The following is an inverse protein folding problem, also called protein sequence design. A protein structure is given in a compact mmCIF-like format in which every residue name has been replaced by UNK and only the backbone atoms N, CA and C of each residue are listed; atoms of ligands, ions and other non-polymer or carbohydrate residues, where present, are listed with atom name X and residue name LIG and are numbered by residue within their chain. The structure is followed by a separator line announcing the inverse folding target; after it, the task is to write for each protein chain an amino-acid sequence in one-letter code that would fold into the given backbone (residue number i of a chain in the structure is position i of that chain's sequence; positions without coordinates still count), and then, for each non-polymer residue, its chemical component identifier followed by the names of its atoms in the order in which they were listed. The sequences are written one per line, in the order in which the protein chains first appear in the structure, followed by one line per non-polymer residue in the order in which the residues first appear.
data_IF_503901776500
#
_entry.id   IF_503901776500
#
_cell.length_a   1.000
_cell.length_b   1.000
_cell.length_c   1.000
_cell.angle_alpha   90.00
_cell.angle_beta   90.00
_cell.angle_gamma   90.00
#
_symmetry.space_group_name_H-M   'P 1'
#
loop_
_entity.id
_entity.type
_entity.pdbx_description
1 polymer ?
#
# COMPACT_ATOMS: atom_id res chain seq x y z
N UNK A 1 35.95 -18.60 -6.86
CA UNK A 1 35.94 -17.33 -7.86
C UNK A 1 36.48 -18.37 -9.10
N UNK A 2 35.31 -18.50 -10.31
CA UNK A 2 36.09 -19.19 -11.67
C UNK A 2 35.92 -18.19 -12.47
N UNK A 3 36.91 -17.80 -13.37
CA UNK A 3 36.87 -17.13 -14.52
C UNK A 3 36.69 -18.01 -15.65
N UNK A 4 35.57 -17.62 -16.79
CA UNK A 4 35.28 -18.89 -17.61
C UNK A 4 35.60 -17.89 -18.87
N UNK A 5 36.40 -17.94 -20.25
CA UNK A 5 36.33 -18.11 -21.49
C UNK A 5 35.02 -18.01 -21.89
N UNK A 6 34.52 -16.59 -22.58
CA UNK A 6 33.26 -16.97 -22.93
C UNK A 6 33.13 -17.78 -24.40
N UNK A 7 34.17 -17.73 -25.46
CA UNK A 7 34.12 -17.98 -26.64
C UNK A 7 34.24 -19.46 -26.43
N UNK A 8 35.57 -19.80 -25.65
CA UNK A 8 36.02 -21.23 -25.46
C UNK A 8 35.12 -22.29 -24.72
N UNK A 9 35.03 -21.60 -24.06
CA UNK A 9 33.69 -22.07 -22.62
C UNK A 9 34.69 -23.07 -21.74
N UNK A 10 35.88 -22.71 -21.50
CA UNK A 10 36.80 -23.59 -20.81
C UNK A 10 36.95 -22.47 -19.83
N UNK A 11 37.75 -22.76 -18.36
CA UNK A 11 37.87 -22.31 -17.40
C UNK A 11 39.51 -21.36 -17.35
N UNK A 12 39.48 -20.10 -17.25
CA UNK A 12 40.90 -19.81 -17.06
C UNK A 12 41.23 -18.99 -16.34
N UNK A 13 41.20 -19.11 -15.18
CA UNK A 13 41.24 -18.66 -13.86
C UNK A 13 40.32 -19.40 -12.76
N UNK A 14 41.02 -19.44 -11.58
CA UNK A 14 40.43 -19.91 -10.38
C UNK A 14 41.11 -19.39 -9.23
N UNK A 15 40.46 -18.51 -8.45
CA UNK A 15 40.78 -18.39 -7.11
C UNK A 15 39.82 -18.83 -5.90
N UNK A 16 40.77 -18.74 -4.42
CA UNK A 16 39.35 -18.77 -3.35
C UNK A 16 39.92 -17.28 -2.91
N UNK A 17 39.27 -17.16 -1.98
CA UNK A 17 39.59 -15.73 -1.51
C UNK A 17 39.02 -15.65 -0.01
N UNK A 18 39.63 -16.08 1.13
CA UNK A 18 39.45 -16.18 2.56
C UNK A 18 38.77 -14.49 3.37
N UNK A 19 38.08 -14.63 3.08
CA UNK A 19 37.13 -12.83 3.58
C UNK A 19 36.75 -13.09 4.77
N UNK A 20 36.77 -14.45 5.40
CA UNK A 20 36.53 -14.39 6.94
C UNK A 20 37.72 -13.97 7.91
N UNK A 21 38.99 -14.57 7.79
CA UNK A 21 40.08 -14.13 8.36
C UNK A 21 41.12 -13.14 7.59
N UNK A 22 40.94 -12.57 6.37
CA UNK A 22 42.06 -11.81 5.70
C UNK A 22 41.00 -10.65 5.40
N UNK A 23 41.42 -9.45 4.86
CA UNK A 23 40.71 -8.27 4.36
C UNK A 23 40.46 -8.77 2.39
N UNK A 24 39.64 -8.47 1.92
CA UNK A 24 39.37 -8.32 0.55
C UNK A 24 40.06 -7.69 -0.82
N UNK A 25 41.21 -7.24 -0.23
CA UNK A 25 41.66 -6.55 -1.42
C UNK A 25 42.81 -7.05 -2.76
N UNK A 26 43.00 -8.52 -2.21
CA UNK A 26 43.20 -9.37 -2.96
C UNK A 26 42.18 -9.80 -3.98
N UNK A 27 41.34 -9.84 -3.69
CA UNK A 27 39.64 -10.49 -4.21
C UNK A 27 39.24 -9.16 -5.52
N UNK A 28 39.70 -7.47 -5.14
CA UNK A 28 39.35 -6.39 -5.46
C UNK A 28 40.75 -6.47 -6.87
N UNK A 29 42.08 -6.70 -6.76
CA UNK A 29 43.02 -6.93 -7.53
C UNK A 29 42.37 -8.14 -8.76
N UNK A 30 41.96 -8.99 -7.98
CA UNK A 30 41.82 -9.84 -8.96
C UNK A 30 40.13 -9.80 -9.96
N UNK A 31 39.53 -9.34 -9.20
CA UNK A 31 38.03 -8.38 -9.77
C UNK A 31 38.72 -7.46 -11.16
N UNK A 32 39.84 -6.58 -10.68
CA UNK A 32 39.90 -5.65 -11.91
C UNK A 32 40.54 -6.30 -12.83
N UNK A 33 41.54 -7.00 -12.36
CA UNK A 33 42.82 -7.34 -13.63
C UNK A 33 42.56 -8.84 -14.45
N UNK A 34 42.11 -9.34 -13.75
CA UNK A 34 42.06 -10.93 -14.11
C UNK A 34 40.79 -11.72 -14.61
N UNK A 35 39.83 -10.26 -14.93
CA UNK A 35 38.53 -10.54 -15.21
C UNK A 35 38.70 -9.75 -16.12
N UNK A 36 38.34 -10.24 -17.46
CA UNK A 36 38.77 -8.97 -19.00
C UNK A 36 36.86 -8.95 -19.14
N UNK A 37 36.69 -7.92 -19.99
CA UNK A 37 35.68 -7.66 -21.35
C UNK A 37 35.27 -8.93 -21.61
N UNK A 38 34.43 -9.09 -21.57
CA UNK A 38 33.02 -10.49 -21.81
C UNK A 38 33.63 -11.65 -21.33
N UNK A 39 34.13 -12.01 -20.42
CA UNK A 39 34.78 -13.08 -19.31
C UNK A 39 33.41 -13.54 -18.60
N UNK A 40 32.93 -14.66 -18.31
CA UNK A 40 31.95 -14.97 -17.79
C UNK A 40 32.90 -15.51 -16.35
N UNK A 41 32.08 -14.74 -15.22
CA UNK A 41 32.79 -14.61 -13.55
C UNK A 41 31.47 -15.57 -12.54
N UNK A 42 31.99 -17.15 -12.26
CA UNK A 42 31.96 -17.75 -11.15
C UNK A 42 32.18 -17.41 -10.21
N UNK A 43 31.25 -16.35 -9.78
CA UNK A 43 31.36 -16.08 -7.71
C UNK A 43 30.85 -17.00 -7.11
N UNK A 44 31.42 -17.67 -5.75
CA UNK A 44 30.32 -18.58 -4.76
C UNK A 44 31.22 -18.44 -3.45
N UNK A 45 30.03 -18.15 -2.42
CA UNK A 45 30.73 -18.51 -1.37
C UNK A 45 31.16 -20.04 -0.41
N UNK A 46 31.61 -20.02 0.38
CA UNK A 46 31.78 -21.13 0.72
C UNK A 46 32.29 -20.69 2.52
N UNK A 47 31.58 -21.71 3.59
CA UNK A 47 31.62 -21.21 4.77
C UNK A 47 30.75 -20.17 4.89
N UNK A 48 31.73 -19.03 5.05
CA UNK A 48 31.65 -17.43 5.40
C UNK A 48 32.30 -16.90 4.96
N UNK A 49 32.18 -15.75 4.22
CA UNK A 49 32.85 -14.61 3.31
C UNK A 49 32.18 -13.25 3.49
N UNK A 50 31.60 -13.01 4.68
CA UNK A 50 30.96 -11.39 4.81
C UNK A 50 31.69 -10.77 5.90
N UNK A 51 32.65 -11.63 6.56
CA UNK A 51 33.28 -10.69 8.05
C UNK A 51 34.06 -9.69 7.80
N UNK A 52 34.82 -9.72 6.58
CA UNK A 52 35.84 -8.84 6.15
C UNK A 52 35.97 -8.00 4.88
N UNK A 53 34.60 -8.62 4.20
CA UNK A 53 34.19 -8.04 3.15
C UNK A 53 34.02 -6.49 2.41
N UNK A 54 35.06 -6.03 2.39
CA UNK A 54 35.57 -4.45 2.25
C UNK A 54 34.37 -4.36 0.66
N UNK A 55 33.94 -2.92 1.24
CA UNK A 55 33.01 -1.89 0.52
C UNK A 55 33.33 -2.21 -1.06
N UNK A 56 34.69 -1.77 -1.20
CA UNK A 56 34.70 -1.76 -2.34
C UNK A 56 34.86 -3.25 -3.15
N UNK A 57 35.42 -4.26 -2.86
CA UNK A 57 35.00 -5.50 -2.98
C UNK A 57 33.60 -5.81 -3.40
N UNK A 58 32.39 -5.50 -2.76
CA UNK A 58 30.75 -5.38 -2.60
C UNK A 58 30.37 -4.38 -4.28
N UNK A 59 31.09 -3.19 -3.94
CA UNK A 59 31.02 -2.05 -5.20
C UNK A 59 31.14 -2.65 -6.86
N UNK A 60 32.38 -3.42 -6.46
CA UNK A 60 32.90 -4.35 -8.00
C UNK A 60 31.92 -5.58 -8.24
N UNK A 61 31.76 -6.14 -7.43
CA UNK A 61 30.64 -7.14 -7.52
C UNK A 61 29.08 -6.60 -8.13
N UNK A 62 28.72 -5.22 -7.75
CA UNK A 62 27.90 -4.82 -7.93
C UNK A 62 27.61 -4.36 -9.22
N UNK A 63 29.09 -3.45 -9.94
CA UNK A 63 29.33 -3.34 -11.02
C UNK A 63 29.23 -4.03 -11.95
N UNK A 64 29.38 -5.20 -11.68
CA UNK A 64 29.53 -6.87 -12.24
C UNK A 64 28.16 -7.67 -12.57
N UNK A 65 27.24 -6.88 -11.66
CA UNK A 65 25.90 -6.97 -12.07
C UNK A 65 25.21 -7.83 -10.65
N UNK A 66 25.84 -8.03 -9.82
CA UNK A 66 25.30 -8.37 -7.98
C UNK A 66 24.10 -7.28 -7.81
N UNK A 67 22.88 -8.37 -7.55
CA UNK A 67 21.93 -7.28 -6.91
C UNK A 67 21.62 -7.55 -5.16
N UNK A 68 22.51 -8.54 -5.26
CA UNK A 68 22.18 -8.91 -3.53
C UNK A 68 23.80 -9.12 -2.79
N UNK A 69 24.68 -8.67 -3.38
CA UNK A 69 25.99 -8.79 -2.68
C UNK A 69 25.96 -7.93 -1.52
N UNK A 70 25.54 -6.57 -1.29
CA UNK A 70 25.22 -5.79 -0.08
C UNK A 70 24.68 -6.65 0.70
N UNK A 71 23.62 -7.30 0.54
CA UNK A 71 23.11 -8.34 1.91
C UNK A 71 23.59 -8.91 2.26
N UNK A 72 24.92 -9.48 1.87
CA UNK A 72 25.74 -10.49 2.32
C UNK A 72 25.70 -10.36 3.72
N UNK A 73 24.71 -11.47 4.69
CA UNK A 73 25.28 -11.52 6.24
C UNK A 73 26.44 -12.82 6.92
N UNK A 74 26.48 -12.73 8.05
CA UNK A 74 27.19 -13.86 8.58
C UNK A 74 26.84 -15.40 8.04
N UNK A 75 27.79 -16.02 7.67
CA UNK A 75 27.37 -17.53 7.31
C UNK A 75 26.36 -17.58 5.79
N UNK A 76 25.76 -16.37 4.96
CA UNK A 76 25.06 -15.91 4.34
C UNK A 76 26.08 -17.27 2.97
N UNK A 77 24.68 -17.81 2.59
CA UNK A 77 25.33 -18.46 1.20
C UNK A 77 24.98 -17.72 -0.46
N UNK A 78 25.53 -17.11 -0.76
CA UNK A 78 25.42 -16.75 -2.28
C UNK A 78 26.33 -17.59 -3.55
N UNK A 79 25.72 -17.42 -4.83
CA UNK A 79 26.86 -17.33 -5.91
C UNK A 79 25.88 -16.36 -6.66
N UNK A 80 26.68 -15.88 -7.85
CA UNK A 80 26.69 -15.49 -8.62
C UNK A 80 27.13 -15.69 -9.72
N UNK A 81 26.52 -15.83 -11.41
CA UNK A 81 27.34 -15.72 -12.49
C UNK A 81 26.91 -14.77 -13.58
N UNK A 82 27.96 -13.96 -13.80
CA UNK A 82 27.62 -12.83 -14.54
C UNK A 82 28.65 -12.65 -15.77
N UNK A 83 28.94 -11.57 -16.46
CA UNK A 83 29.46 -11.38 -17.59
C UNK A 83 30.09 -9.89 -17.59
N UNK A 84 31.63 -9.56 -17.22
CA UNK A 84 32.00 -8.51 -17.66
C UNK A 84 31.99 -7.35 -18.90
N UNK A 85 31.21 -6.07 -18.37
CA UNK A 85 30.47 -5.79 -19.80
C UNK A 85 29.05 -5.90 -20.18
N UNK A 86 28.36 -6.46 -19.41
CA UNK A 86 26.87 -6.89 -19.17
C UNK A 86 26.36 -5.71 -17.99
N UNK A 87 25.50 -4.86 -18.85
CA UNK A 87 24.43 -4.00 -18.42
C UNK A 87 23.11 -4.65 -17.34
N UNK A 88 22.98 -3.77 -16.06
CA UNK A 88 22.19 -4.12 -15.42
C UNK A 88 22.47 -5.13 -14.24
N UNK A 89 21.26 -6.38 -13.78
CA UNK A 89 22.01 -7.06 -12.81
C UNK A 89 21.46 -8.78 -13.46
N UNK A 90 22.76 -9.22 -12.68
CA UNK A 90 22.63 -10.79 -13.26
C UNK A 90 21.67 -11.53 -13.24
N UNK A 91 20.85 -12.41 -14.31
CA UNK A 91 19.40 -13.17 -14.07
C UNK A 91 20.06 -14.24 -12.97
N UNK A 92 21.02 -14.64 -12.64
CA UNK A 92 21.96 -15.87 -12.21
C UNK A 92 22.69 -15.56 -10.66
N UNK A 93 21.75 -14.96 -10.21
CA UNK A 93 22.20 -14.81 -8.76
C UNK A 93 21.32 -15.73 -7.52
N UNK A 94 21.87 -15.74 -6.38
CA UNK A 94 20.82 -16.29 -5.13
C UNK A 94 21.49 -15.91 -4.16
N UNK A 95 21.08 -15.52 -3.09
CA UNK A 95 21.56 -15.55 -1.80
C UNK A 95 20.22 -15.71 -0.91
N UNK A 96 21.28 -16.88 -0.03
CA UNK A 96 20.03 -17.64 0.85
C UNK A 96 20.90 -17.48 2.45
N UNK A 97 20.19 -16.52 3.52
CA UNK A 97 20.55 -16.01 4.77
C UNK A 97 21.05 -17.03 5.67
N UNK A 98 21.60 -16.77 6.39
CA UNK A 98 21.68 -17.47 7.57
C UNK A 98 20.83 -18.36 8.34
N UNK A 99 20.22 -19.22 8.54
CA UNK A 99 19.36 -19.59 9.74
C UNK A 99 19.98 -20.02 11.16
N UNK A 100 19.44 -19.28 12.22
CA UNK A 100 19.74 -19.82 13.45
C UNK A 100 21.26 -19.63 13.76
N UNK A 101 22.18 -18.84 12.98
CA UNK A 101 23.50 -19.23 12.65
C UNK A 101 23.84 -20.51 12.10
N UNK A 102 23.14 -21.12 11.39
CA UNK A 102 23.52 -22.85 10.50
C UNK A 102 23.52 -21.98 9.12
N UNK A 103 24.36 -22.90 8.29
CA UNK A 103 24.56 -22.38 6.68
C UNK A 103 23.02 -22.96 5.85
N UNK A 104 22.22 -22.11 5.17
CA UNK A 104 21.34 -22.77 3.71
C UNK A 104 22.50 -23.12 2.55
N UNK A 105 22.58 -24.45 2.44
CA UNK A 105 22.88 -24.48 1.07
C UNK A 105 22.10 -24.20 0.10
N UNK A 106 23.04 -24.13 -0.69
CA UNK A 106 22.58 -24.26 -2.34
C UNK A 106 22.96 -25.03 -3.20
N UNK A 107 21.90 -25.56 -3.98
CA UNK A 107 22.15 -26.42 -5.31
C UNK A 107 21.69 -26.34 -5.90
N UNK A 108 21.81 -25.83 -7.25
CA UNK A 108 21.55 -25.33 -8.58
C UNK A 108 22.31 -25.89 -9.66
N UNK A 109 21.32 -26.59 -10.64
CA UNK A 109 21.56 -26.98 -11.94
C UNK A 109 21.28 -26.13 -13.32
N UNK A 110 21.99 -25.75 -13.85
CA UNK A 110 21.39 -24.38 -14.81
C UNK A 110 22.50 -24.55 -15.95
N UNK A 111 21.77 -24.15 -17.07
CA UNK A 111 22.02 -23.67 -18.34
C UNK A 111 22.64 -22.35 -18.65
N UNK A 112 24.05 -22.29 -18.57
CA UNK A 112 24.20 -20.46 -19.08
C UNK A 112 24.55 -20.32 -20.27
N UNK A 113 24.00 -19.30 -21.02
CA UNK A 113 24.45 -18.77 -22.20
C UNK A 113 25.51 -18.31 -22.26
N UNK A 114 26.31 -18.72 -23.40
CA UNK A 114 27.62 -18.07 -23.90
C UNK A 114 27.76 -15.73 -23.69
N UNK A 115 26.68 -15.29 -23.83
CA UNK A 115 26.45 -13.91 -23.93
C UNK A 115 25.44 -13.81 -22.51
N UNK A 116 25.50 -13.43 -21.90
CA UNK A 116 24.48 -13.18 -20.73
C UNK A 116 24.30 -11.30 -20.62
N UNK A 117 22.76 -11.60 -20.57
CA UNK A 117 21.98 -10.24 -20.69
C UNK A 117 21.27 -10.41 -19.46
N UNK A 118 21.99 -8.69 -18.83
CA UNK A 118 21.16 -8.62 -17.72
C UNK A 118 19.85 -8.00 -17.62
N UNK A 119 19.60 -8.04 -16.75
CA UNK A 119 18.16 -7.50 -15.61
C UNK A 119 17.72 -6.11 -15.28
N UNK A 120 17.21 -5.06 -15.97
CA UNK A 120 16.98 -4.02 -15.57
C UNK A 120 16.70 -3.51 -13.77
N UNK A 121 15.92 -4.51 -14.17
CA UNK A 121 15.31 -4.97 -12.33
C UNK A 121 15.54 -6.10 -11.72
N UNK A 122 15.83 -6.18 -10.74
CA UNK A 122 15.72 -8.00 -9.81
C UNK A 122 14.98 -7.52 -8.90
N UNK A 123 14.03 -8.00 -8.10
CA UNK A 123 12.78 -8.83 -7.39
C UNK A 123 14.01 -8.70 -6.38
N UNK A 124 13.50 -8.21 -4.94
CA UNK A 124 13.85 -8.61 -3.64
C UNK A 124 12.76 -10.04 -3.59
N UNK A 125 13.95 -10.64 -3.07
CA UNK A 125 13.48 -12.15 -3.08
C UNK A 125 12.60 -11.85 -1.38
N UNK A 126 11.09 -12.43 -1.75
CA UNK A 126 10.02 -12.24 -1.27
C UNK A 126 10.22 -12.41 0.25
N UNK A 127 9.86 -11.32 1.11
CA UNK A 127 10.10 -10.88 2.31
C UNK A 127 9.45 -12.32 2.89
N UNK A 128 10.57 -13.54 3.76
CA UNK A 128 10.49 -14.72 4.90
C UNK A 128 8.56 -15.20 4.99
N UNK A 129 8.49 -16.08 4.19
CA UNK A 129 6.90 -16.69 4.53
C UNK A 129 7.40 -17.66 5.49
N UNK A 130 7.40 -17.89 7.11
CA UNK A 130 7.29 -18.63 7.79
C UNK A 130 6.72 -19.86 7.68
N UNK A 131 6.31 -20.51 7.17
CA UNK A 131 5.78 -22.06 6.60
C UNK A 131 5.51 -22.67 7.71
N UNK A 132 6.78 -22.79 8.64
CA UNK A 132 6.70 -23.58 10.00
C UNK A 132 6.53 -22.73 11.04
N UNK A 133 6.16 -21.77 11.38
CA UNK A 133 5.69 -20.96 12.28
C UNK A 133 4.49 -20.75 11.61
N UNK A 134 3.93 -20.94 10.74
CA UNK A 134 2.73 -20.90 10.68
C UNK A 134 1.58 -22.27 10.70
N UNK A 135 2.37 -23.18 10.40
CA UNK A 135 1.93 -24.71 10.84
C UNK A 135 1.94 -24.57 12.23
N UNK A 136 2.94 -24.13 12.97
CA UNK A 136 3.40 -24.19 14.59
C UNK A 136 1.94 -23.69 15.52
N UNK A 137 1.66 -22.26 14.38
CA UNK A 137 0.75 -21.00 15.26
C UNK A 137 -0.54 -21.65 14.89
N UNK A 138 -1.08 -22.12 14.29
CA UNK A 138 -2.25 -23.33 14.11
C UNK A 138 -2.53 -24.26 15.00
N UNK A 139 -1.70 -24.71 16.01
CA UNK A 139 -1.89 -26.07 16.57
C UNK A 139 -1.51 -25.28 18.30
N UNK A 140 -0.49 -23.98 18.51
CA UNK A 140 -0.55 -23.62 19.45
C UNK A 140 -0.49 -21.82 19.89
N UNK A 141 -2.02 -21.31 19.27
CA UNK A 141 -2.26 -20.07 19.87
C UNK A 141 -2.29 -19.33 21.04
N UNK A 142 -2.40 -20.07 21.60
CA UNK A 142 -1.93 -19.16 23.04
C UNK A 142 -0.44 -19.01 23.18
N UNK A 143 0.35 -18.63 22.30
CA UNK A 143 1.85 -18.66 22.61
C UNK A 143 1.79 -17.19 21.51
N UNK A 144 1.42 -16.17 22.23
CA UNK A 144 1.02 -14.96 21.70
C UNK A 144 2.08 -14.11 21.06
N UNK A 145 3.22 -14.16 21.65
CA UNK A 145 4.75 -13.43 21.39
C UNK A 145 5.20 -14.00 19.98
N UNK A 146 5.00 -15.42 20.06
CA UNK A 146 5.52 -16.32 18.66
C UNK A 146 4.98 -16.12 17.92
N UNK A 147 3.09 -16.11 17.81
CA UNK A 147 2.32 -16.56 16.93
C UNK A 147 1.63 -15.03 16.47
N UNK A 148 2.25 -13.97 16.84
CA UNK A 148 1.41 -12.70 16.37
C UNK A 148 1.50 -12.04 15.06
N UNK A 149 0.75 -11.24 14.34
CA UNK A 149 1.08 -10.69 12.97
C UNK A 149 2.16 -9.83 13.48
N UNK A 150 2.61 -9.68 12.60
CA UNK A 150 3.78 -7.96 12.63
C UNK A 150 3.37 -6.77 12.94
N UNK A 151 1.70 -6.68 13.20
CA UNK A 151 1.10 -5.32 13.33
C UNK A 151 1.11 -5.81 14.69
N UNK A 152 0.74 -7.24 15.57
CA UNK A 152 0.02 -6.85 17.33
C UNK A 152 1.79 -7.18 17.81
N UNK A 153 2.93 -7.43 16.95
CA UNK A 153 4.25 -7.10 17.54
C UNK A 153 4.43 -5.80 17.51
N UNK A 154 4.18 -5.24 16.49
CA UNK A 154 4.51 -3.89 16.46
C UNK A 154 3.87 -2.84 17.28
N UNK A 155 2.86 -3.38 17.94
CA UNK A 155 1.69 -1.92 18.94
C UNK A 155 2.48 -2.32 20.11
N UNK A 156 2.32 -3.58 20.43
CA UNK A 156 3.11 -4.51 21.51
C UNK A 156 4.36 -3.77 22.20
N UNK A 157 5.61 -3.55 21.04
CA UNK A 157 6.46 -2.71 21.03
C UNK A 157 6.41 -1.29 21.60
N UNK A 158 5.88 -0.95 20.61
CA UNK A 158 5.48 0.72 21.07
C UNK A 158 4.67 0.72 22.03
N UNK A 159 4.13 -0.12 22.79
CA UNK A 159 3.56 0.19 24.12
C UNK A 159 4.67 0.04 24.92
N UNK A 160 5.04 -1.11 24.88
CA UNK A 160 6.45 -1.18 25.74
C UNK A 160 7.73 -0.38 25.69
N UNK A 161 7.89 0.74 24.40
CA UNK A 161 8.86 1.70 24.58
C UNK A 161 8.13 2.83 25.08
N UNK A 162 6.61 2.69 25.08
CA UNK A 162 6.34 4.42 25.35
C UNK A 162 4.98 4.25 25.92
N UNK A 163 4.97 4.04 27.06
CA UNK A 163 3.70 3.45 28.24
C UNK A 163 2.81 4.64 28.43
N UNK A 164 3.66 5.55 28.18
CA UNK A 164 2.78 7.07 28.21
C UNK A 164 2.02 7.86 27.40
N UNK A 165 2.17 6.97 25.81
CA UNK A 165 1.33 7.24 24.45
C UNK A 165 -0.05 6.92 24.58
N UNK A 166 -0.86 8.16 24.52
CA UNK A 166 -2.07 7.48 24.59
C UNK A 166 -2.60 6.86 22.56
N UNK A 167 -1.58 7.20 21.89
CA UNK A 167 -2.04 7.22 20.50
C UNK A 167 -0.97 6.41 19.75
N UNK A 168 -1.04 5.55 18.52
CA UNK A 168 -0.09 5.41 17.84
C UNK A 168 -0.43 5.36 16.37
N UNK A 169 0.96 5.54 15.57
CA UNK A 169 0.54 5.87 13.82
C UNK A 169 1.47 4.70 13.47
N UNK A 170 0.43 3.89 12.75
CA UNK A 170 1.43 3.05 11.86
C UNK A 170 1.43 3.36 10.63
N UNK A 171 2.73 3.13 9.97
CA UNK A 171 2.93 3.83 8.86
C UNK A 171 3.85 2.19 8.12
N UNK A 172 3.23 1.90 6.89
CA UNK A 172 3.83 1.13 6.09
C UNK A 172 5.51 1.46 5.64
N UNK A 173 5.55 0.31 5.06
CA UNK A 173 7.07 0.97 4.10
C UNK A 173 6.49 0.99 2.84
N UNK A 174 7.42 2.00 1.99
CA UNK A 174 6.94 2.35 0.74
C UNK A 174 5.98 4.03 0.87
N UNK A 175 5.45 4.24 1.97
CA UNK A 175 4.38 5.43 1.87
C UNK A 175 5.57 6.47 1.67
N UNK A 176 5.32 7.28 0.92
CA UNK A 176 5.91 8.95 1.08
C UNK A 176 4.67 9.85 1.70
N UNK A 177 5.02 10.52 2.71
CA UNK A 177 4.63 10.89 3.95
C UNK A 177 4.59 12.41 3.03
N UNK A 178 3.44 13.28 2.82
CA UNK A 178 3.01 14.85 2.25
C UNK A 178 3.60 15.27 3.64
N UNK A 179 4.40 16.78 2.63
CA UNK A 179 4.43 17.50 3.82
C UNK A 179 4.23 18.39 4.25
N UNK A 180 2.59 18.48 4.89
CA UNK A 180 1.69 18.73 6.21
C UNK A 180 1.38 17.11 7.01
N UNK A 181 1.48 16.02 6.54
CA UNK A 181 1.03 14.70 7.26
C UNK A 181 0.82 15.44 8.68
N UNK A 182 2.05 15.48 9.42
CA UNK A 182 1.77 15.89 10.34
C UNK A 182 1.20 16.85 11.20
N UNK A 183 0.45 17.77 10.55
CA UNK A 183 -0.24 18.93 10.70
C UNK A 183 -1.74 18.33 10.15
N UNK A 184 -1.57 17.82 9.52
CA UNK A 184 -3.20 17.11 9.16
C UNK A 184 -3.64 16.12 10.44
N UNK A 185 -2.68 15.54 10.82
CA UNK A 185 -3.40 14.27 11.73
C UNK A 185 -3.19 14.85 13.18
N UNK A 186 -2.08 15.88 13.21
CA UNK A 186 -2.57 16.72 14.97
C UNK A 186 -4.06 17.41 14.46
N UNK A 187 -4.47 18.24 13.25
CA UNK A 187 -5.82 18.90 13.43
C UNK A 187 -6.96 18.17 13.67
N UNK A 188 -7.04 16.37 13.48
CA UNK A 188 -7.58 15.64 13.32
C UNK A 188 -7.80 14.75 15.10
N UNK A 189 -6.74 14.93 15.39
CA UNK A 189 -6.41 14.02 16.55
C UNK A 189 -7.43 13.39 17.39
N UNK A 190 -7.90 14.86 17.69
CA UNK A 190 -9.26 14.64 19.08
C UNK A 190 -10.05 14.49 18.78
N UNK A 191 -10.20 14.49 17.20
CA UNK A 191 -11.77 13.37 17.55
C UNK A 191 -11.62 11.96 17.32
N UNK A 192 -10.48 11.42 17.84
CA UNK A 192 -10.15 9.95 18.21
C UNK A 192 -11.13 9.92 19.95
N UNK A 193 -11.58 10.91 20.70
CA UNK A 193 -11.81 10.88 22.02
C UNK A 193 -13.63 10.29 21.59
N UNK A 194 -13.87 10.76 20.50
CA UNK A 194 -15.37 10.33 19.67
C UNK A 194 -15.32 8.50 19.83
N UNK A 195 -16.02 8.26 20.91
CA UNK A 195 -16.30 6.13 20.91
C UNK A 195 -16.27 6.19 19.43
N UNK A 196 -17.54 6.47 18.35
CA UNK A 196 -17.48 6.30 17.02
C UNK A 196 -16.84 6.15 16.26
N UNK A 197 -15.53 7.08 16.61
CA UNK A 197 -14.16 7.02 15.82
C UNK A 197 -13.47 5.90 16.23
N UNK A 198 -12.80 4.86 15.18
CA UNK A 198 -11.97 3.89 15.59
C UNK A 198 -10.36 4.57 15.43
N UNK A 199 -10.46 5.49 14.14
CA UNK A 199 -9.22 5.67 13.64
C UNK A 199 -8.68 6.72 13.05
N UNK A 200 -8.19 7.78 12.39
CA UNK A 200 -7.46 8.52 11.40
C UNK A 200 -6.94 7.79 10.36
N UNK A 201 -7.05 7.96 9.10
CA UNK A 201 -5.92 7.78 7.98
C UNK A 201 -5.36 9.06 7.34
N UNK A 202 -4.60 8.86 6.93
CA UNK A 202 -3.65 10.00 5.85
C UNK A 202 -4.09 9.37 4.39
N UNK A 203 -4.91 8.47 4.01
CA UNK A 203 -5.28 7.60 3.07
C UNK A 203 -6.81 7.82 2.22
N UNK A 204 -7.27 8.33 1.30
CA UNK A 204 -8.29 8.16 0.49
C UNK A 204 -8.06 7.43 -0.41
N UNK A 205 -9.66 6.14 -0.36
CA UNK A 205 -9.38 5.12 -1.15
C UNK A 205 -9.59 5.69 -2.71
N UNK A 206 -10.35 6.52 -2.54
CA UNK A 206 -10.87 7.33 -3.78
C UNK A 206 -10.37 8.53 -4.28
N UNK A 207 -9.09 8.87 -3.77
CA UNK A 207 -7.87 10.19 -3.76
C UNK A 207 -7.27 9.73 -5.21
N UNK A 208 -7.90 9.99 -6.35
CA UNK A 208 -7.80 9.76 -7.59
C UNK A 208 -8.10 11.31 -8.41
N UNK A 209 -7.00 11.95 -9.01
CA UNK A 209 -6.86 13.32 -9.78
C UNK A 209 -8.18 14.20 -10.20
N UNK A 210 -9.48 13.32 -11.17
CA UNK A 210 -10.25 13.38 -11.20
C UNK A 210 -11.54 14.04 -10.35
N UNK A 211 -11.41 13.35 -9.05
CA UNK A 211 -12.21 12.82 -8.13
C UNK A 211 -11.70 12.95 -6.40
N UNK A 212 -10.64 14.24 -6.24
CA UNK A 212 -10.16 14.23 -5.65
C UNK A 212 -9.29 15.46 -5.20
N UNK A 213 -9.69 16.59 -5.08
CA UNK A 213 -9.60 18.08 -5.57
C UNK A 213 -9.39 18.67 -4.26
N UNK A 214 -9.97 18.90 -3.11
CA UNK A 214 -9.61 19.83 -2.02
C UNK A 214 -9.00 19.42 -0.75
N UNK A 215 -7.73 19.64 -0.55
CA UNK A 215 -6.95 19.57 0.24
C UNK A 215 -7.77 19.73 1.79
N UNK A 216 -8.49 21.62 1.68
CA UNK A 216 -9.05 21.47 2.76
C UNK A 216 -10.39 20.63 3.45
N UNK A 217 -10.33 19.44 2.95
CA UNK A 217 -11.45 18.89 3.71
C UNK A 217 -11.34 17.31 4.35
N UNK A 218 -12.25 16.66 5.27
CA UNK A 218 -11.84 15.66 5.70
C UNK A 218 -13.49 14.66 5.77
N UNK A 219 -13.69 13.67 5.75
CA UNK A 219 -14.63 12.45 5.65
C UNK A 219 -14.81 11.51 6.93
N UNK A 220 -15.96 10.92 7.36
CA UNK A 220 -16.00 9.97 8.27
C UNK A 220 -16.32 9.12 6.91
N UNK A 221 -15.74 7.91 6.90
CA UNK A 221 -15.97 7.00 6.13
C UNK A 221 -16.17 5.24 7.42
N UNK A 222 -16.60 4.11 6.82
CA UNK A 222 -17.25 3.03 7.25
C UNK A 222 -15.83 2.22 6.66
N UNK A 223 -14.80 2.48 6.01
CA UNK A 223 -13.68 1.58 5.65
C UNK A 223 -12.49 1.79 7.40
N UNK A 224 -12.39 0.69 7.67
CA UNK A 224 -10.78 0.83 8.50
C UNK A 224 -9.35 -0.47 8.05
N UNK A 225 -8.59 -0.16 8.22
CA UNK A 225 -7.76 0.47 8.93
C UNK A 225 -7.26 1.96 7.76
N UNK A 226 -7.51 1.42 6.42
CA UNK A 226 -6.72 2.77 5.65
C UNK A 226 -4.81 1.95 5.48
N UNK A 227 -4.10 3.55 5.40
CA UNK A 227 -3.01 3.39 5.11
C UNK A 227 -2.50 5.04 5.77
N UNK A 228 -0.95 4.73 6.69
CA UNK A 228 -0.97 5.43 7.68
C UNK A 228 -1.83 6.11 8.68
N UNK A 229 -2.39 5.11 9.50
CA UNK A 229 -3.49 5.27 10.13
C UNK A 229 -3.13 5.54 12.17
N UNK A 230 -3.83 6.64 12.28
CA UNK A 230 -3.73 6.42 13.84
C UNK A 230 -4.93 5.90 14.77
N UNK A 231 -4.36 4.94 15.23
CA UNK A 231 -5.73 5.01 16.54
C UNK A 231 -5.29 5.23 17.99
N UNK A 232 -5.95 5.46 19.06
CA UNK A 232 -5.94 5.17 20.28
C UNK A 232 -5.42 3.48 20.72
N UNK A 233 -4.09 3.81 21.96
CA UNK A 233 -3.65 3.10 22.08
C UNK A 233 -4.67 1.92 23.24
N UNK A 234 -5.44 2.68 23.67
CA UNK A 234 -6.62 2.01 24.99
C UNK A 234 -7.67 1.13 24.02
N UNK A 235 -7.71 2.01 22.66
CA UNK A 235 -8.64 1.19 22.11
C UNK A 235 -8.17 -0.49 21.12
N UNK A 236 -6.75 0.23 21.07
CA UNK A 236 -5.90 -1.29 20.27
C UNK A 236 -5.58 -2.41 21.69
N UNK A 237 -5.41 -2.19 22.57
CA UNK A 237 -5.80 -2.85 24.04
C UNK A 237 -6.66 -3.91 24.79
N UNK A 238 -7.75 -2.75 24.44
CA UNK A 238 -8.94 -3.15 24.94
C UNK A 238 -9.63 -4.06 23.78
N UNK A 239 -9.66 -3.74 22.63
CA UNK A 239 -10.57 -4.45 21.48
C UNK A 239 -9.82 -5.25 20.04
N UNK A 240 -8.88 -4.39 19.62
CA UNK A 240 -8.12 -5.14 18.72
C UNK A 240 -7.57 -6.23 19.23
N UNK A 241 -6.84 -5.73 20.37
CA UNK A 241 -5.53 -7.52 20.70
C UNK A 241 -6.16 -8.46 21.17
N UNK A 242 -7.58 -8.80 21.47
CA UNK A 242 -8.41 -10.10 22.00
C UNK A 242 -8.57 -10.44 20.87
N UNK A 243 -9.14 -9.62 19.70
CA UNK A 243 -9.70 -9.93 18.48
C UNK A 243 -9.01 -9.60 17.12
N UNK A 244 -7.78 -9.80 17.23
CA UNK A 244 -6.66 -9.54 16.07
C UNK A 244 -7.13 -10.31 14.89
N UNK A 245 -7.20 -11.71 15.31
CA UNK A 245 -7.42 -13.05 14.23
C UNK A 245 -9.19 -12.81 13.74
N UNK A 246 -9.86 -12.02 14.20
CA UNK A 246 -11.00 -11.89 13.57
C UNK A 246 -11.27 -10.80 12.54
N UNK A 247 -10.57 -9.41 12.77
CA UNK A 247 -10.68 -8.32 12.09
C UNK A 247 -8.82 -8.48 11.25
N UNK A 248 -7.98 -8.36 11.14
CA UNK A 248 -6.95 -7.99 11.19
C UNK A 248 -5.72 -8.36 10.58
N UNK A 249 -6.39 -10.08 9.67
CA UNK A 249 -5.33 -10.38 9.42
C UNK A 249 -5.10 -10.52 7.38
N UNK A 250 -5.82 -9.58 7.11
CA UNK A 250 -5.64 -8.98 5.84
C UNK A 250 -4.51 -7.73 5.66
N UNK A 251 -4.29 -7.49 4.40
CA UNK A 251 -3.23 -5.91 4.71
C UNK A 251 -4.23 -4.87 5.23
N UNK A 252 -3.52 -3.62 5.58
CA UNK A 252 -4.42 -2.32 5.52
C UNK A 252 -4.83 -1.80 4.76
N UNK A 253 -4.81 -2.02 3.25
CA UNK A 253 -5.79 -0.99 2.57
C UNK A 253 -6.80 -2.29 1.89
N UNK A 254 -6.72 -3.86 1.73
CA UNK A 254 -7.70 -4.58 1.82
C UNK A 254 -8.69 -4.38 2.53
N UNK A 255 -8.69 -3.37 3.77
CA UNK A 255 -9.80 -3.30 4.83
C UNK A 255 -10.05 -4.56 5.74
N UNK A 256 -9.79 -4.05 7.37
CA UNK A 256 -10.41 -5.21 8.05
C UNK A 256 -11.57 -5.31 8.70
N UNK A 257 -12.53 -4.90 8.39
CA UNK A 257 -13.58 -4.70 9.00
C UNK A 257 -14.83 -5.12 7.24
N UNK A 258 -15.52 -5.78 7.94
CA UNK A 258 -16.79 -5.90 6.73
C UNK A 258 -17.97 -5.01 7.50
N UNK A 259 -18.33 -4.55 5.89
CA UNK A 259 -19.14 -3.34 6.77
C UNK A 259 -20.60 -4.25 7.49
N UNK A 260 -20.40 -2.49 8.96
CA UNK A 260 -21.42 -3.21 9.14
C UNK A 260 -21.21 -3.87 10.79
N UNK A 261 -20.27 -4.52 10.62
CA UNK A 261 -19.84 -5.14 11.72
C UNK A 261 -18.75 -4.96 13.02
N UNK A 262 -18.59 -3.08 12.63
CA UNK A 262 -18.25 -2.48 13.98
C UNK A 262 -19.11 -1.14 13.52
N UNK A 263 -19.66 -0.86 14.39
CA UNK A 263 -20.25 0.53 14.61
C UNK A 263 -19.58 1.89 14.65
N UNK A 264 -17.78 1.63 14.03
CA UNK A 264 -17.51 2.68 14.32
C UNK A 264 -16.90 3.23 12.82
N UNK A 265 -16.18 4.34 12.06
CA UNK A 265 -15.66 4.99 11.63
C UNK A 265 -14.62 5.58 11.46
N UNK A 266 -13.93 5.64 10.22
CA UNK A 266 -12.42 6.17 10.38
C UNK A 266 -12.86 7.71 9.63
N UNK A 267 -11.96 8.53 10.25
CA UNK A 267 -11.76 10.08 9.22
C UNK A 267 -11.20 10.02 8.41
N UNK A 268 -11.13 10.46 6.96
CA UNK A 268 -9.78 10.39 6.04
C UNK A 268 -10.19 12.15 5.36
N UNK A 269 -8.79 12.10 5.10
CA UNK A 269 -8.97 13.16 3.77
C UNK A 269 -9.77 13.27 2.88
N UNK A 270 -10.30 14.56 2.01
CA UNK A 270 -10.57 14.15 0.00
C UNK A 270 -9.10 14.05 -0.23
N UNK A 271 -8.04 14.90 -0.54
CA UNK A 271 -6.88 14.44 -0.73
C UNK A 271 -5.47 13.81 0.20
N UNK A 272 -5.75 12.43 0.19
CA UNK A 272 -4.73 12.01 0.44
C UNK A 272 -3.35 12.86 0.84
N UNK A 273 -2.90 12.25 2.50
CA UNK A 273 -1.57 12.92 2.86
C UNK A 273 -0.42 11.42 2.84
N UNK A 274 -0.79 10.50 2.38
CA UNK A 274 0.31 9.52 1.70
C UNK A 274 0.21 8.89 0.61
N UNK A 275 1.27 9.17 -0.03
CA UNK A 275 1.48 8.02 -1.66
C UNK A 275 2.21 7.15 -1.58
N UNK A 276 1.79 5.99 -1.77
CA UNK A 276 2.20 4.94 -1.99
C UNK A 276 2.78 4.70 -3.24
N UNK A 277 4.05 4.22 -3.37
CA UNK A 277 4.81 4.03 -4.66
C UNK A 277 4.40 2.70 -5.21
N UNK A 278 4.42 2.76 -6.58
CA UNK A 278 3.48 1.25 -7.51
C UNK A 278 5.18 0.22 -7.09
N UNK A 279 4.71 -0.85 -6.39
CA UNK A 279 5.46 -1.76 -6.57
C UNK A 279 5.90 -2.68 -7.83
N UNK A 280 6.71 -2.78 -7.84
CA UNK A 280 7.21 -3.74 -9.37
C UNK A 280 6.20 -5.71 -9.19
N UNK A 281 5.24 -5.84 -10.26
CA UNK A 281 4.93 -7.21 -10.70
C UNK A 281 5.42 -8.16 -9.91
N UNK A 282 6.68 -7.98 -9.50
CA UNK A 282 7.12 -9.26 -9.11
C UNK A 282 7.31 -9.16 -7.06
N UNK A 283 7.10 -8.45 -6.80
CA UNK A 283 7.17 -7.70 -5.39
C UNK A 283 5.12 -7.86 -4.76
N UNK A 284 4.66 -7.79 -5.72
CA UNK A 284 3.11 -7.50 -5.29
C UNK A 284 2.43 -8.15 -6.43
N UNK A 285 1.45 -9.20 -6.42
CA UNK A 285 0.88 -9.87 -7.67
C UNK A 285 -0.26 -8.75 -8.38
N UNK A 286 0.43 -8.60 -9.72
CA UNK A 286 -1.17 -7.87 -10.34
C UNK A 286 -2.61 -8.23 -10.13
N UNK A 287 -3.38 -7.77 -8.91
CA UNK A 287 -4.93 -8.44 -8.31
C UNK A 287 -5.80 -6.86 -9.50
N UNK A 288 -6.93 -7.85 -9.24
CA UNK A 288 -7.99 -6.62 -10.04
C UNK A 288 -7.60 -5.69 -9.13
N UNK A 289 -8.03 -6.08 -7.48
CA UNK A 289 -8.26 -4.75 -6.70
C UNK A 289 -6.97 -3.97 -6.39
N UNK A 290 -6.06 -4.69 -6.65
CA UNK A 290 -4.24 -3.76 -6.20
C UNK A 290 -4.11 -3.21 -7.53
N UNK A 291 -4.51 -3.31 -8.65
CA UNK A 291 -4.69 -2.45 -9.87
C UNK A 291 -5.37 -0.97 -9.58
N UNK A 292 -6.87 -2.14 -9.36
CA UNK A 292 -8.13 -0.72 -9.10
C UNK A 292 -7.31 0.36 -7.54
N UNK A 293 -6.56 0.13 -6.75
CA UNK A 293 -6.36 0.79 -5.60
C UNK A 293 -4.66 1.57 -5.62
N UNK A 294 -4.08 0.69 -6.55
CA UNK A 294 -2.42 1.58 -6.51
C UNK A 294 -2.49 1.65 -7.84
N UNK A 295 -2.54 1.41 -9.14
CA UNK A 295 -1.48 1.31 -10.20
C UNK A 295 -2.27 2.14 -10.96
N UNK A 296 -3.53 3.07 -10.31
CA UNK A 296 -4.48 4.38 -11.50
C UNK A 296 -3.42 5.36 -10.58
N UNK A 297 -3.25 6.96 -11.46
CA UNK A 297 -2.37 7.69 -10.83
C UNK A 297 -3.57 8.27 -9.59
N UNK A 298 -2.89 8.89 -8.48
CA UNK A 298 -3.36 9.32 -7.22
C UNK A 298 -2.90 10.21 -7.27
N UNK A 299 -3.84 11.53 -6.31
CA UNK A 299 -3.78 12.79 -5.56
C UNK A 299 -3.28 12.66 -4.40
N UNK A 300 -2.06 13.16 -4.08
CA UNK A 300 -1.14 13.58 -2.75
C UNK A 300 -1.34 15.13 -2.87
N UNK A 301 -1.18 15.41 -1.02
CA UNK A 301 -1.14 16.80 -0.96
C UNK A 301 0.02 16.96 -1.19
N UNK A 302 0.69 18.57 -1.78
CA UNK A 302 2.28 18.52 -2.09
C UNK A 302 2.51 19.68 -0.96
N UNK A 303 1.05 20.45 -0.60
CA UNK A 303 1.39 22.03 0.08
C UNK A 303 2.14 21.74 1.34
N UNK A 304 2.60 22.71 1.82
CA UNK A 304 2.95 22.67 3.57
C UNK A 304 2.02 23.09 4.31
N UNK A 305 1.09 23.57 4.12
CA UNK A 305 -0.04 23.76 4.78
C UNK A 305 -0.97 23.79 4.31
N UNK A 306 -2.35 22.62 4.39
CA UNK A 306 -3.63 23.00 4.27
C UNK A 306 -4.64 23.11 5.48
N UNK A 307 -4.62 24.27 5.84
CA UNK A 307 -6.07 24.24 7.25
C UNK A 307 -7.17 23.05 6.36
N UNK A 308 -8.07 22.54 7.31
CA UNK A 308 -9.18 21.81 7.45
C UNK A 308 -10.47 22.87 7.21
N UNK A 309 -11.05 22.76 6.42
CA UNK A 309 -12.37 24.20 7.04
C UNK A 309 -13.53 22.88 7.49
N UNK A 310 -13.59 22.01 7.76
CA UNK A 310 -14.53 20.81 8.67
C UNK A 310 -14.19 19.76 9.26
N UNK A 311 -12.62 20.44 10.30
CA UNK A 311 -12.11 19.59 11.45
C UNK A 311 -12.55 19.49 12.79
N UNK A 312 -13.89 20.68 12.74
CA UNK A 312 -14.35 20.89 14.12
C UNK A 312 -15.83 19.99 14.33
N UNK A 313 -16.43 19.76 13.02
CA UNK A 313 -17.94 18.94 13.05
C UNK A 313 -17.65 17.53 12.98
N UNK A 314 -16.26 16.71 13.35
CA UNK A 314 -16.39 15.23 12.96
C UNK A 314 -16.35 14.57 13.96
N UNK A 315 -16.79 14.47 15.13
CA UNK A 315 -17.90 13.93 15.97
C UNK A 315 -19.14 13.70 15.21
N UNK A 316 -19.41 12.73 15.88
CA UNK A 316 -20.60 12.54 15.22
C UNK A 316 -22.16 12.61 14.51
N UNK A 317 -22.28 13.65 16.22
CA UNK A 317 -23.65 14.34 16.19
C UNK A 317 -23.51 15.44 15.34
N UNK A 318 -22.22 16.31 15.55
CA UNK A 318 -21.75 17.48 14.48
C UNK A 318 -21.70 17.08 13.11
N UNK A 319 -20.91 15.77 12.79
CA UNK A 319 -21.05 15.38 11.22
C UNK A 319 -22.22 15.30 10.93
N UNK A 320 -23.58 14.53 11.50
CA UNK A 320 -24.73 14.69 10.70
C UNK A 320 -24.97 15.47 10.73
N UNK A 321 -24.92 16.67 11.66
CA UNK A 321 -25.26 18.07 11.46
C UNK A 321 -25.06 19.18 10.70
N UNK A 322 -23.76 18.97 10.13
CA UNK A 322 -22.67 19.22 8.90
C UNK A 322 -23.19 18.49 7.89
N UNK A 323 -23.70 17.13 7.96
CA UNK A 323 -24.24 16.55 6.42
C UNK A 323 -25.82 17.20 5.97
N UNK A 324 -26.28 17.61 7.19
CA UNK A 324 -27.75 18.30 7.08
C UNK A 324 -27.53 19.62 6.24
N UNK A 325 -26.86 20.70 7.11
CA UNK A 325 -26.45 21.68 6.70
C UNK A 325 -25.60 21.64 4.98
N UNK A 326 -24.93 20.82 4.58
CA UNK A 326 -24.29 21.18 3.35
C UNK A 326 -25.72 20.30 2.66
N UNK A 327 -26.60 19.45 3.00
CA UNK A 327 -27.60 19.21 1.75
C UNK A 327 -28.46 20.15 1.80
N UNK A 328 -28.90 21.02 2.81
CA UNK A 328 -30.02 22.19 2.86
C UNK A 328 -29.21 23.20 2.43
N UNK A 329 -27.94 23.46 2.08
CA UNK A 329 -27.49 24.69 1.69
C UNK A 329 -28.18 25.10 0.43
N UNK A 330 -27.74 27.03 0.43
CA UNK A 330 -28.42 27.51 -0.66
C UNK A 330 -27.82 27.09 -1.86
N UNK A 331 -26.16 26.89 -1.72
CA UNK A 331 -25.33 26.03 -2.51
C UNK A 331 -25.42 24.87 -3.03
N UNK A 332 -26.51 23.84 -2.25
CA UNK A 332 -26.63 22.47 -2.91
C UNK A 332 -27.49 22.19 -3.99
N UNK A 333 -27.04 21.88 -4.80
CA UNK A 333 -27.63 21.26 -6.50
C UNK A 333 -27.75 20.01 -7.16
N UNK A 334 -29.13 19.80 -7.05
CA UNK A 334 -29.37 18.57 -7.26
C UNK A 334 -28.96 18.67 -8.78
N UNK A 335 -28.37 17.14 -9.28
CA UNK A 335 -28.02 16.70 -10.38
C UNK A 335 -28.98 15.61 -10.82
N UNK A 336 -30.05 15.37 -11.39
CA UNK A 336 -30.84 14.61 -12.15
C UNK A 336 -30.13 14.08 -13.09
N UNK A 337 -29.70 12.32 -13.27
CA UNK A 337 -28.80 11.93 -14.19
C UNK A 337 -29.84 10.81 -14.23
N UNK A 338 -29.83 10.38 -15.52
CA UNK A 338 -30.95 9.23 -15.97
C UNK A 338 -30.35 8.52 -16.46
N UNK A 339 -31.15 6.99 -16.62
CA UNK A 339 -31.06 5.63 -16.85
C UNK A 339 -29.82 5.63 -18.24
N UNK A 340 -30.37 6.40 -19.19
CA UNK A 340 -29.89 6.71 -20.18
C UNK A 340 -27.97 6.82 -20.37
N UNK A 341 -27.53 7.77 -19.42
CA UNK A 341 -26.65 8.15 -19.09
C UNK A 341 -25.68 7.13 -18.12
N UNK A 342 -26.31 6.60 -17.51
CA UNK A 342 -25.33 5.96 -16.49
C UNK A 342 -25.36 4.20 -17.52
N UNK A 343 -26.33 3.88 -18.68
CA UNK A 343 -26.19 2.75 -19.01
C UNK A 343 -25.00 3.19 -20.02
N UNK A 344 -24.95 4.23 -21.28
CA UNK A 344 -24.12 4.89 -21.35
C UNK A 344 -22.48 5.01 -21.12
N UNK A 345 -22.11 5.12 -20.10
CA UNK A 345 -21.48 4.69 -19.06
C UNK A 345 -21.15 3.17 -19.24
N UNK A 346 -21.54 2.62 -18.40
CA UNK A 346 -21.22 0.94 -17.77
C UNK A 346 -21.19 0.17 -19.11
N UNK A 347 -21.64 0.18 -20.27
CA UNK A 347 -21.52 0.05 -21.68
C UNK A 347 -19.59 0.08 -21.70
N UNK A 348 -19.68 1.27 -21.70
CA UNK A 348 -18.22 1.62 -22.10
C UNK A 348 -16.75 1.30 -21.29
N UNK A 349 -16.44 0.33 -21.60
CA UNK A 349 -14.85 -0.42 -20.76
C UNK A 349 -14.14 0.45 -20.97
N UNK A 350 -13.86 1.05 -21.62
CA UNK A 350 -12.29 1.86 -21.95
C UNK A 350 -12.61 3.89 -21.06
N UNK A 351 -13.95 4.12 -20.77
CA UNK A 351 -14.31 5.50 -20.55
C UNK A 351 -14.63 5.71 -18.91
N UNK A 352 -14.23 6.23 -18.13
CA UNK A 352 -14.36 7.33 -17.10
C UNK A 352 -15.02 8.17 -17.49
N UNK A 353 -16.24 8.34 -18.04
CA UNK A 353 -17.12 9.26 -19.08
C UNK A 353 -18.11 10.61 -18.53
N UNK A 354 -18.72 10.19 -17.15
CA UNK A 354 -19.52 11.09 -16.32
C UNK A 354 -19.06 12.55 -16.08
N UNK A 355 -18.46 13.45 -16.72
CA UNK A 355 -18.19 15.00 -15.70
C UNK A 355 -19.65 15.74 -15.83
N UNK A 356 -19.74 16.40 -14.73
CA UNK A 356 -20.52 17.29 -14.28
C UNK A 356 -20.37 18.65 -15.05
N UNK A 357 -21.40 18.97 -15.20
CA UNK A 357 -20.91 20.39 -15.39
C UNK A 357 -21.44 20.90 -14.00
N UNK A 358 -20.43 22.10 -13.78
CA UNK A 358 -20.55 22.39 -12.85
C UNK A 358 -20.92 24.34 -12.79
N UNK A 359 -21.57 24.84 -12.62
CA UNK A 359 -21.94 26.14 -13.04
C UNK A 359 -21.14 27.14 -11.93
N UNK A 360 -20.85 26.98 -10.76
CA UNK A 360 -20.71 27.57 -9.50
C UNK A 360 -19.02 26.99 -8.82
N UNK A 361 -17.96 27.31 -8.24
CA UNK A 361 -17.24 26.62 -7.70
C UNK A 361 -17.30 26.93 -6.20
N UNK A 362 -16.76 25.99 -5.28
CA UNK A 362 -16.65 25.41 -3.99
C UNK A 362 -18.31 25.34 -3.47
N UNK A 363 -19.30 25.00 -4.54
CA UNK A 363 -20.84 24.26 -4.12
C UNK A 363 -20.74 22.91 -3.90
N UNK A 364 -21.93 22.67 -3.28
CA UNK A 364 -22.22 21.19 -3.54
C UNK A 364 -23.21 20.43 -4.70
N UNK A 365 -23.32 19.00 -4.65
CA UNK A 365 -23.60 18.69 -6.51
C UNK A 365 -24.22 17.81 -5.60
N UNK A 366 -25.23 17.28 -5.62
CA UNK A 366 -25.83 15.61 -4.91
C UNK A 366 -26.27 15.07 -6.14
N UNK A 367 -26.05 14.53 -6.65
CA UNK A 367 -26.77 13.07 -6.90
C UNK A 367 -27.43 12.23 -6.26
N UNK A 368 -28.97 12.30 -6.28
CA UNK A 368 -29.78 11.59 -4.58
C UNK A 368 -30.26 10.63 -6.38
N UNK A 369 -30.25 9.10 -5.84
CA UNK A 369 -30.97 7.62 -6.53
C UNK A 369 -31.30 6.55 -5.42
N UNK A 370 -32.26 5.73 -6.13
CA UNK A 370 -32.53 4.91 -5.19
C UNK A 370 -31.61 3.17 -6.18
N UNK A 371 -31.20 3.09 -4.70
CA UNK A 371 -29.82 1.30 -4.48
C UNK A 371 -30.68 0.51 -4.32
N UNK A 372 -31.46 -0.52 -5.37
CA UNK A 372 -31.89 -1.92 -5.33
C UNK A 372 -31.10 -2.73 -4.95
N UNK A 373 -30.00 -3.20 -5.16
CA UNK A 373 -29.52 -3.48 -4.03
C UNK A 373 -28.72 -3.41 -2.50
N UNK A 374 -29.54 -3.30 -1.77
CA UNK A 374 -29.66 -3.16 -0.30
C UNK A 374 -28.52 -4.20 0.62
N UNK A 375 -27.52 -5.01 -0.33
CA UNK A 375 -26.47 -5.55 0.11
C UNK A 375 -25.12 -5.20 -0.45
N UNK A 376 -24.93 -5.74 -1.66
CA UNK A 376 -23.81 -5.64 -2.29
C UNK A 376 -23.24 -3.85 -3.38
N UNK A 377 -25.01 -3.25 -2.86
CA UNK A 377 -24.33 -1.72 -3.80
C UNK A 377 -24.30 -1.79 -4.89
N UNK A 378 -24.73 -2.43 -5.53
CA UNK A 378 -24.83 -2.40 -7.40
C UNK A 378 -24.71 -1.13 -8.10
N UNK A 379 -25.54 -0.14 -7.80
CA UNK A 379 -25.58 1.10 -8.04
C UNK A 379 -24.64 1.77 -7.69
N UNK A 380 -24.20 1.90 -6.26
CA UNK A 380 -22.99 2.48 -5.97
C UNK A 380 -21.73 2.18 -6.66
N UNK A 381 -21.52 1.03 -6.83
CA UNK A 381 -20.53 0.44 -7.80
C UNK A 381 -20.60 0.57 -9.34
N UNK A 382 -21.78 0.93 -9.86
CA UNK A 382 -22.00 1.68 -11.19
C UNK A 382 -21.48 2.90 -11.25
N UNK A 383 -21.94 3.67 -10.32
CA UNK A 383 -21.64 5.27 -10.31
C UNK A 383 -20.37 5.47 -10.18
N UNK A 384 -19.61 4.74 -8.73
CA UNK A 384 -18.10 4.67 -8.54
C UNK A 384 -16.90 4.44 -10.13
N UNK A 385 -17.59 3.44 -10.79
CA UNK A 385 -17.22 3.48 -12.10
C UNK A 385 -17.20 4.60 -13.21
N UNK A 386 -18.46 5.02 -12.94
CA UNK A 386 -18.39 5.70 -14.10
C UNK A 386 -18.09 7.28 -14.15
N UNK A 387 -17.72 7.48 -12.67
CA UNK A 387 -16.97 8.53 -12.15
C UNK A 387 -15.64 8.73 -11.84
N UNK A 388 -14.79 7.52 -12.21
CA UNK A 388 -13.60 6.78 -11.73
C UNK A 388 -12.99 7.02 -10.61
N UNK A 389 -14.48 6.96 -9.11
CA UNK A 389 -13.98 6.75 -8.55
C UNK A 389 -13.33 5.14 -7.82
N UNK A 390 -12.95 4.44 -6.90
CA UNK A 390 -12.20 3.06 -6.29
C UNK A 390 -13.42 1.92 -6.89
N UNK A 391 -13.35 1.12 -7.95
CA UNK A 391 -14.61 -0.01 -8.28
C UNK A 391 -13.51 -1.07 -8.85
N UNK A 392 -14.35 -2.05 -7.81
CA UNK A 392 -13.76 -3.53 -8.02
C UNK A 392 -14.64 -4.69 -7.46
N UNK A 393 -15.20 -5.80 -8.51
CA UNK A 393 -16.27 -5.99 -8.59
C UNK A 393 -16.56 -7.10 -7.53
N UNK A 394 -15.29 -7.58 -7.05
CA UNK A 394 -15.39 -8.64 -5.59
C UNK A 394 -15.98 -7.63 -4.31
N UNK A 395 -15.06 -6.25 -4.28
CA UNK A 395 -15.35 -5.36 -3.28
C UNK A 395 -16.21 -4.70 -3.04
N UNK A 396 -16.87 -4.05 -1.71
CA UNK A 396 -17.47 -3.19 -1.43
C UNK A 396 -17.32 -1.72 -1.95
N UNK A 397 -17.84 -0.80 -2.37
CA UNK A 397 -17.56 0.55 -2.99
C UNK A 397 -16.75 1.20 -1.35
N UNK A 398 -15.80 2.12 -1.44
CA UNK A 398 -15.23 2.32 -0.26
C UNK A 398 -15.30 3.95 -0.05
N UNK A 399 -14.93 4.51 1.09
CA UNK A 399 -15.17 6.05 1.66
C UNK A 399 -16.88 6.35 1.81
N UNK A 400 -17.48 4.64 2.18
CA UNK A 400 -19.05 5.32 2.29
C UNK A 400 -19.01 5.75 4.26
N UNK A 401 -20.13 6.42 4.01
CA UNK A 401 -20.76 6.84 5.28
C UNK A 401 -22.19 6.82 5.30
N UNK A 402 -22.85 5.41 5.68
CA UNK A 402 -24.14 4.84 5.58
C UNK A 402 -24.81 5.03 4.41
N UNK A 403 -24.28 4.39 3.69
CA UNK A 403 -25.26 4.54 2.03
C UNK A 403 -24.99 6.24 1.52
N UNK A 404 -24.27 6.76 1.67
CA UNK A 404 -23.90 8.41 1.04
C UNK A 404 -21.78 8.09 0.85
N UNK A 405 -21.66 9.00 -0.19
CA UNK A 405 -20.85 8.64 -0.56
C UNK A 405 -20.30 10.03 -1.07
N UNK A 406 -19.12 10.75 0.00
CA UNK A 406 -18.83 12.14 -0.48
C UNK A 406 -17.14 12.16 -1.43
N UNK A 407 -16.92 13.25 -2.16
CA UNK A 407 -15.50 13.40 -3.26
C UNK A 407 -15.70 14.59 -3.67
N UNK A 408 -14.89 15.24 -4.37
CA UNK A 408 -14.66 16.52 -4.94
C UNK A 408 -14.31 16.69 -6.24
N UNK A 409 -14.69 17.38 -6.60
CA UNK A 409 -14.50 17.21 -8.45
C UNK A 409 -14.44 19.00 -8.99
N UNK A 410 -13.27 19.10 -9.05
CA UNK A 410 -12.89 20.42 -9.69
C UNK A 410 -13.24 21.38 -9.10
N UNK A 411 -12.87 21.53 -7.40
CA UNK A 411 -13.27 22.35 -6.31
C UNK A 411 -14.16 22.52 -5.60
N UNK A 412 -15.38 21.11 -6.25
CA UNK A 412 -16.82 21.51 -5.65
C UNK A 412 -16.87 19.79 -5.16
N UNK A 413 -17.17 20.29 -4.08
CA UNK A 413 -18.19 18.72 -3.48
C UNK A 413 -19.34 17.89 -4.30
N UNK A 414 -19.10 16.75 -4.41
CA UNK A 414 -20.42 16.15 -5.07
C UNK A 414 -20.56 14.73 -3.91
N UNK A 415 -22.21 14.31 -3.49
CA UNK A 415 -22.43 13.53 -3.25
C UNK A 415 -23.13 13.01 -3.59
N UNK A 416 -23.08 11.39 -4.07
CA UNK A 416 -23.92 10.54 -3.74
C UNK A 416 -25.07 9.59 -3.10
N UNK A 417 -26.29 10.20 -2.92
CA UNK A 417 -27.23 10.22 -1.78
C UNK A 417 -27.94 9.12 -2.10
N UNK A 418 -27.93 8.21 -1.51
CA UNK A 418 -28.90 6.51 -1.66
C UNK A 418 -30.42 6.70 -0.80
N UNK A 419 -31.42 6.03 -1.41
CA UNK A 419 -32.12 5.83 -0.55
C UNK A 419 -31.63 4.48 1.19
N UNK A 420 -30.60 4.43 1.34
CA UNK A 420 -29.80 3.44 2.37
C UNK A 420 -29.72 4.74 4.00
N UNK A 421 -29.17 6.19 3.10
CA UNK A 421 -29.07 6.98 4.25
C UNK A 421 -30.24 7.81 4.39
N UNK A 422 -30.48 8.18 5.90
CA UNK A 422 -31.48 8.82 6.37
C UNK A 422 -31.50 10.19 5.59
N UNK A 423 -30.90 10.52 5.12
CA UNK A 423 -31.17 12.22 4.80
C UNK A 423 -31.96 11.53 3.13
N UNK A 424 -31.97 10.89 2.72
CA UNK A 424 -32.30 10.36 0.94
C UNK A 424 -34.18 10.84 1.26
N UNK A 425 -34.62 10.80 2.57
CA UNK A 425 -36.27 11.19 2.92
C UNK A 425 -36.37 12.55 2.32
N UNK A 426 -35.46 13.71 2.45
CA UNK A 426 -35.74 14.72 2.11
C UNK A 426 -36.05 15.69 1.21
N UNK A 427 -36.79 16.53 0.60
CA UNK A 427 -37.12 17.15 -0.92
C UNK A 427 -35.58 17.62 -0.92
N UNK A 428 -35.32 17.72 -2.36
CA UNK A 428 -35.97 17.21 -3.38
C UNK A 428 -35.48 15.62 -4.02
N UNK A 429 -34.61 15.34 -2.50
CA UNK A 429 -33.92 13.95 -2.84
C UNK A 429 -34.70 12.75 -3.31
N UNK A 430 -35.82 12.89 -2.36
CA UNK A 430 -36.63 12.10 -2.58
C UNK A 430 -37.81 11.59 -3.31
N UNK A 431 -37.86 12.77 -4.84
CA UNK A 431 -38.24 12.71 -5.95
C UNK A 431 -37.51 12.66 -7.03
N UNK A 432 -36.10 11.85 -6.53
CA UNK A 432 -35.32 11.14 -7.64
C UNK A 432 -36.17 9.93 -8.48
N UNK A 433 -36.11 9.93 -9.83
CA UNK A 433 -36.14 8.93 -10.76
C UNK A 433 -35.36 7.90 -10.75
N UNK A 434 -34.11 7.98 -10.72
CA UNK A 434 -32.62 7.34 -10.96
C UNK A 434 -32.93 6.66 -10.17
N UNK A 435 -33.02 4.80 -10.67
CA UNK A 435 -32.89 3.89 -9.66
C UNK A 435 -31.82 2.87 -10.45
N UNK A 436 -31.49 2.08 -9.65
CA UNK A 436 -29.59 1.48 -9.58
C UNK A 436 -29.76 0.02 -9.19
N UNK A 437 -29.53 -0.78 -9.87
CA UNK A 437 -29.48 -2.39 -9.66
C UNK A 437 -28.72 -2.52 -8.04
#
# INVERSE_FOLDING_TARGET
MVVVDSHRMKPVNARHFDTYAMDSSEMELFLMREVREGDILIAMTFDEASRNLGVMAKNLLADLGSSQIQNLQFRGQWFMISQRGMKGFSPYETLKASKGGLWSPIDEHMCVPRHLSGRVIMPDPKVMQNDARSKFCEQHSHISDFCSGIMAVAFETAYGLFPGSSYVTVIEEGLLLAPDFMAYSASILPVLHDPTVIAISAWNANGFPNVSSRADLVYRVEDFPGQAFTIRMATYMKELKPNMKQCCNKRGWEGWLELGRWEREMVVPDVSRVLRRPLGSDLEPVTPLIHALFHRLRATNLEMTSPLSNADTLTSDRYESHLLELLNSSHAHVISLTKEDINACALNESTTNLKLVFDDKQSVYVVPYMELDMTGFGGMKILCRCFGLFYDDHSSPRGLHRGLLRFSMEGNEVIFLSNRNQHFAMSPYNTTTLSLP
#
